data_IF_256695927186
#
_entry.id   IF_256695927186
#
_cell.length_a   1.000
_cell.length_b   1.000
_cell.length_c   1.000
_cell.angle_alpha   90.00
_cell.angle_beta   90.00
_cell.angle_gamma   90.00
#
_symmetry.space_group_name_H-M   'P 1'
#
loop_
_entity.id
_entity.type
_entity.pdbx_description
1 polymer ?
#
# COMPACT_ATOMS: atom_id res chain seq x y z
N UNK A 1 -3.47 19.49 17.99
CA UNK A 1 -3.23 18.76 19.06
C UNK A 1 -3.46 18.75 20.47
N UNK A 2 -4.28 17.46 19.99
CA UNK A 2 -5.52 17.49 21.53
C UNK A 2 -4.49 16.21 22.74
N UNK A 3 -3.85 17.24 23.68
CA UNK A 3 -3.14 16.66 24.90
C UNK A 3 -4.26 16.43 26.12
N UNK A 4 -4.73 14.85 25.82
CA UNK A 4 -5.61 14.66 27.25
C UNK A 4 -5.29 14.96 28.58
N UNK A 5 -6.13 15.04 29.19
CA UNK A 5 -5.92 15.89 30.76
C UNK A 5 -4.20 15.00 31.47
N UNK A 6 -3.82 13.84 31.08
CA UNK A 6 -2.97 13.40 31.36
C UNK A 6 -1.19 12.76 30.91
N UNK A 7 -1.25 14.66 29.54
CA UNK A 7 -0.36 14.37 28.63
C UNK A 7 0.02 13.81 27.81
N UNK A 8 -0.90 12.62 27.54
CA UNK A 8 -0.65 11.89 26.56
C UNK A 8 -0.48 12.13 25.14
N UNK A 9 0.08 12.30 24.30
CA UNK A 9 -0.25 12.93 23.14
C UNK A 9 -1.42 11.76 22.43
N UNK A 10 -2.97 12.36 22.31
CA UNK A 10 -4.07 11.98 21.64
C UNK A 10 -3.25 11.02 20.41
N UNK A 11 -2.73 10.30 20.00
CA UNK A 11 -2.99 9.63 18.49
C UNK A 11 -4.40 8.64 18.41
N UNK A 12 -4.83 9.92 17.00
CA UNK A 12 -6.65 9.16 16.40
C UNK A 12 -6.94 8.32 15.65
N UNK A 13 -5.79 8.41 15.41
CA UNK A 13 -5.37 6.43 14.45
C UNK A 13 -4.93 6.57 13.24
N UNK A 14 -5.18 5.64 11.98
CA UNK A 14 -3.96 5.53 11.08
C UNK A 14 -4.45 6.02 9.48
N UNK A 15 -4.06 6.59 8.80
CA UNK A 15 -4.07 7.06 7.35
C UNK A 15 -3.10 6.21 6.65
N UNK A 16 -3.62 4.96 5.81
CA UNK A 16 -2.97 4.17 4.75
C UNK A 16 -3.17 4.81 3.29
N UNK A 17 -1.87 5.57 2.75
CA UNK A 17 -2.22 5.66 1.61
C UNK A 17 -1.69 4.66 0.64
N UNK A 18 -2.03 4.26 -0.10
CA UNK A 18 -1.81 2.85 -1.12
C UNK A 18 -1.43 3.38 -2.77
N UNK A 19 -1.79 4.95 -2.54
CA UNK A 19 -0.95 5.34 -4.67
C UNK A 19 0.62 5.29 -4.12
N UNK A 20 0.71 5.12 -5.75
CA UNK A 20 2.34 5.56 -6.01
C UNK A 20 2.64 6.88 -6.03
N UNK A 21 3.65 6.95 -5.44
CA UNK A 21 4.60 8.58 -5.68
C UNK A 21 4.22 9.50 -6.52
N UNK A 22 3.99 9.17 -7.77
CA UNK A 22 3.16 9.66 -9.18
C UNK A 22 2.36 10.00 -9.36
N UNK A 23 1.32 9.74 -8.58
CA UNK A 23 -0.38 9.16 -8.55
C UNK A 23 -0.32 10.23 -7.12
N UNK A 24 0.39 10.83 -6.52
CA UNK A 24 0.48 11.62 -5.51
C UNK A 24 0.89 13.12 -5.94
N UNK A 25 1.68 12.68 -6.31
CA UNK A 25 2.50 14.12 -7.38
C UNK A 25 1.22 14.61 -8.36
N UNK A 26 0.62 13.61 -9.02
CA UNK A 26 -0.52 14.23 -9.97
C UNK A 26 -1.63 14.47 -9.51
N UNK A 27 -1.90 14.14 -7.93
CA UNK A 27 -3.02 14.39 -6.96
C UNK A 27 -3.00 16.20 -7.30
N UNK A 28 -1.51 16.35 -6.42
CA UNK A 28 -0.55 17.48 -5.69
C UNK A 28 -1.05 18.49 -6.95
N UNK A 29 -1.01 18.39 -8.43
CA UNK A 29 -1.09 19.41 -9.47
C UNK A 29 -2.15 19.73 -9.81
N UNK A 30 -3.52 19.48 -8.83
CA UNK A 30 -5.13 19.28 -9.58
C UNK A 30 -5.70 19.86 -8.03
N UNK A 31 -4.97 20.29 -6.94
CA UNK A 31 -5.47 20.82 -5.98
C UNK A 31 -5.57 19.41 -4.85
N UNK A 32 -5.65 18.29 -5.09
CA UNK A 32 -5.11 17.12 -3.97
C UNK A 32 -3.84 16.95 -3.11
N UNK A 33 -3.69 15.86 -2.72
CA UNK A 33 -2.47 15.53 -2.51
C UNK A 33 -2.74 14.31 -1.08
N UNK A 34 -1.68 14.39 0.17
CA UNK A 34 -1.84 13.57 1.16
C UNK A 34 -2.89 14.85 1.95
N UNK A 35 -3.26 13.65 2.66
CA UNK A 35 -4.04 14.25 3.74
C UNK A 35 -3.53 15.40 4.93
N UNK A 36 -4.12 16.69 5.04
CA UNK A 36 -3.62 17.32 5.94
C UNK A 36 -3.37 17.12 6.88
N UNK A 37 -2.62 17.35 8.16
CA UNK A 37 -2.33 17.69 9.36
C UNK A 37 -3.42 18.48 9.93
N UNK A 38 -3.82 19.34 9.28
CA UNK A 38 -4.73 20.62 10.20
C UNK A 38 -6.03 20.03 9.98
N UNK A 39 -6.62 19.25 9.09
CA UNK A 39 -7.82 18.22 9.25
C UNK A 39 -7.55 17.16 9.77
N UNK A 40 -6.62 16.35 9.79
CA UNK A 40 -6.38 15.06 10.59
C UNK A 40 -5.17 15.38 11.73
N UNK A 41 -5.25 15.90 12.56
CA UNK A 41 -4.57 16.08 13.92
C UNK A 41 -5.12 14.90 14.91
N UNK A 42 -3.03 14.75 15.31
CA UNK A 42 -3.15 13.48 15.18
C UNK A 42 -3.27 12.40 14.85
N UNK A 43 -3.36 12.01 13.21
CA UNK A 43 -3.29 10.80 12.75
C UNK A 43 -2.04 10.73 12.19
N UNK A 44 -1.51 9.28 12.45
CA UNK A 44 -0.54 8.40 11.66
C UNK A 44 -0.68 8.45 10.41
N UNK A 45 0.07 8.76 9.31
CA UNK A 45 0.20 8.91 7.85
C UNK A 45 1.57 7.72 7.30
N UNK A 46 0.79 6.64 6.83
CA UNK A 46 1.60 5.69 6.33
C UNK A 46 1.43 5.77 4.43
N UNK A 47 2.31 5.65 4.33
CA UNK A 47 2.40 5.48 2.69
C UNK A 47 3.22 4.10 2.35
N UNK A 48 1.96 3.34 1.81
CA UNK A 48 2.52 1.87 1.05
C UNK A 48 2.12 1.92 -0.26
N UNK A 49 2.66 2.46 -1.10
CA UNK A 49 2.80 2.14 -2.67
C UNK A 49 2.22 0.99 -3.01
N UNK A 50 1.33 0.57 -3.81
CA UNK A 50 1.03 -0.52 -5.06
C UNK A 50 0.24 -0.24 -6.04
N UNK A 51 0.87 -0.80 -7.21
CA UNK A 51 0.99 -0.38 -8.28
C UNK A 51 -0.69 -0.70 -9.30
N UNK A 52 -0.85 0.29 -10.17
CA UNK A 52 -2.31 0.40 -10.69
C UNK A 52 -2.52 -1.20 -11.54
N UNK A 53 -4.03 -1.36 -10.99
CA UNK A 53 -4.21 -2.98 -11.50
C UNK A 53 -3.73 -3.29 -13.34
N UNK A 54 -3.60 -2.25 -14.03
CA UNK A 54 -3.19 -2.27 -15.63
C UNK A 54 -1.32 -3.02 -15.51
N UNK A 55 -1.04 -2.62 -14.32
CA UNK A 55 0.78 -3.32 -14.24
C UNK A 55 0.74 -5.00 -14.07
N UNK A 56 -0.57 -4.44 -12.82
CA UNK A 56 -0.82 -6.10 -12.29
C UNK A 56 -1.18 -7.35 -13.66
N UNK A 57 -1.51 -6.85 -14.52
CA UNK A 57 -2.41 -7.49 -15.57
C UNK A 57 -1.10 -7.69 -16.56
N UNK A 58 -0.38 -6.93 -16.83
CA UNK A 58 0.43 -7.34 -17.08
C UNK A 58 1.95 -8.22 -17.31
N UNK A 59 1.72 -8.27 -15.46
CA UNK A 59 2.75 -8.70 -14.73
C UNK A 59 2.08 -10.21 -14.97
N UNK A 60 0.60 -10.49 -14.33
CA UNK A 60 0.45 -11.26 -15.07
C UNK A 60 0.09 -12.22 -16.26
N UNK A 61 0.20 -11.44 -17.01
CA UNK A 61 0.14 -11.88 -18.26
C UNK A 61 1.56 -12.45 -18.89
N UNK A 62 2.83 -11.88 -18.67
CA UNK A 62 3.89 -11.89 -18.50
C UNK A 62 4.11 -13.89 -17.39
N UNK A 63 3.78 -13.56 -16.60
CA UNK A 63 3.77 -14.98 -15.34
C UNK A 63 3.51 -16.13 -16.40
N UNK A 64 1.99 -16.25 -17.38
CA UNK A 64 1.21 -17.04 -18.09
C UNK A 64 2.37 -17.11 -19.09
N UNK A 65 2.42 -16.21 -19.92
CA UNK A 65 3.52 -16.74 -20.76
C UNK A 65 4.99 -17.63 -20.68
N UNK A 66 5.51 -17.18 -19.20
CA UNK A 66 6.79 -18.15 -18.65
C UNK A 66 6.03 -19.36 -18.25
N UNK A 67 5.06 -20.12 -17.72
CA UNK A 67 4.16 -20.90 -17.11
C UNK A 67 3.83 -21.66 -18.94
N UNK A 68 3.14 -21.23 -19.75
CA UNK A 68 3.04 -21.85 -20.32
C UNK A 68 4.15 -22.18 -21.65
N UNK A 69 5.48 -21.72 -21.66
CA UNK A 69 6.34 -22.30 -22.80
C UNK A 69 7.34 -23.34 -22.19
N UNK A 70 6.91 -24.35 -22.20
CA UNK A 70 7.03 -25.74 -21.92
C UNK A 70 8.85 -25.93 -22.71
N UNK A 71 9.40 -25.52 -23.66
CA UNK A 71 10.59 -25.53 -24.60
C UNK A 71 11.45 -24.80 -23.98
N UNK A 72 11.63 -24.01 -22.94
CA UNK A 72 12.85 -23.21 -22.10
C UNK A 72 13.56 -23.89 -21.34
N UNK A 73 14.53 -23.65 -21.44
CA UNK A 73 15.11 -24.54 -20.26
C UNK A 73 15.18 -23.99 -18.71
N UNK A 74 15.11 -24.73 -17.54
CA UNK A 74 15.17 -24.11 -16.54
C UNK A 74 15.23 -22.78 -16.04
N UNK A 75 16.39 -22.60 -15.97
CA UNK A 75 17.27 -21.48 -16.02
C UNK A 75 16.78 -19.99 -16.75
N UNK A 76 16.42 -20.54 -17.81
CA UNK A 76 16.02 -19.56 -18.75
C UNK A 76 14.22 -18.79 -18.38
N UNK A 77 13.74 -19.91 -17.15
CA UNK A 77 12.55 -20.13 -17.22
C UNK A 77 12.64 -19.37 -15.58
N UNK A 78 13.07 -19.61 -15.17
CA UNK A 78 13.42 -18.78 -13.97
C UNK A 78 13.82 -17.15 -14.05
N UNK A 79 14.33 -16.53 -15.13
CA UNK A 79 14.73 -15.61 -15.41
C UNK A 79 13.11 -15.25 -15.98
N UNK A 80 12.69 -15.51 -16.62
CA UNK A 80 11.04 -14.98 -16.97
C UNK A 80 10.64 -14.91 -15.98
N UNK A 81 10.06 -16.19 -14.91
CA UNK A 81 9.47 -15.50 -13.49
C UNK A 81 9.85 -14.36 -12.93
N UNK A 82 11.29 -14.04 -12.74
CA UNK A 82 11.35 -13.14 -12.20
C UNK A 82 11.15 -11.57 -12.67
N UNK A 83 11.24 -11.80 -14.18
CA UNK A 83 10.84 -10.68 -15.19
C UNK A 83 9.67 -10.44 -15.10
N UNK A 84 8.88 -11.32 -14.77
CA UNK A 84 7.54 -10.66 -14.89
C UNK A 84 7.08 -9.85 -13.30
N UNK A 85 7.92 -9.79 -12.53
CA UNK A 85 7.52 -9.34 -11.23
C UNK A 85 6.40 -9.71 -10.52
N UNK A 86 5.97 -10.74 -11.14
CA UNK A 86 4.59 -11.30 -10.23
C UNK A 86 4.46 -11.18 -8.73
N UNK A 87 5.50 -12.22 -8.37
CA UNK A 87 5.76 -12.31 -7.32
C UNK A 87 6.17 -11.51 -6.13
N UNK A 88 6.53 -10.15 -6.52
CA UNK A 88 7.10 -9.01 -6.33
C UNK A 88 5.69 -8.11 -5.95
N UNK A 89 4.98 -7.84 -7.13
CA UNK A 89 3.28 -7.39 -6.74
C UNK A 89 2.66 -7.98 -5.53
N UNK A 90 2.80 -9.28 -5.72
CA UNK A 90 1.71 -10.40 -4.22
C UNK A 90 2.43 -10.18 -3.15
N UNK A 91 3.65 -9.88 -3.08
CA UNK A 91 4.60 -9.95 -1.83
C UNK A 91 3.98 -8.51 -1.43
N UNK A 92 4.43 -7.30 -2.48
CA UNK A 92 3.71 -6.01 -1.67
C UNK A 92 2.57 -6.05 -1.11
N UNK A 93 1.64 -6.71 -2.10
CA UNK A 93 -0.12 -6.49 -1.42
C UNK A 93 -0.07 -7.08 -0.29
N UNK A 94 0.62 -8.44 0.14
CA UNK A 94 0.21 -9.12 1.53
C UNK A 94 0.79 -8.13 2.57
N UNK A 95 2.49 -8.07 2.37
CA UNK A 95 2.99 -6.42 3.33
C UNK A 95 1.97 -5.82 3.74
N UNK A 96 0.94 -4.93 2.85
CA UNK A 96 0.15 -3.87 2.33
C UNK A 96 -0.83 -4.38 4.10
N UNK A 97 -1.27 -5.82 3.68
CA UNK A 97 -2.67 -6.25 4.45
C UNK A 97 -2.25 -6.50 5.24
N UNK A 98 -0.81 -7.14 5.46
CA UNK A 98 -0.20 -7.61 7.10
C UNK A 98 -0.29 -5.96 7.97
N UNK A 99 0.60 -4.80 7.48
CA UNK A 99 0.37 -3.58 8.19
C UNK A 99 -1.08 -3.40 8.31
N UNK A 100 -1.85 -3.48 7.74
CA UNK A 100 -3.51 -2.84 7.92
C UNK A 100 -3.70 -3.70 9.42
N UNK A 101 -3.53 -4.76 9.18
CA UNK A 101 -3.83 -6.16 10.43
C UNK A 101 -3.69 -5.13 11.36
N UNK A 102 -2.26 -5.33 11.34
CA UNK A 102 -1.17 -4.35 12.60
C UNK A 102 -2.13 -2.93 13.16
N UNK A 103 -1.92 -2.06 12.00
CA UNK A 103 -3.05 -1.16 12.83
C UNK A 103 -4.02 -1.11 13.11
N UNK A 104 -5.52 -2.11 12.78
CA UNK A 104 -6.30 -2.52 13.70
C UNK A 104 -6.54 -3.09 14.94
N UNK A 105 -5.08 -3.74 14.96
CA UNK A 105 -4.95 -4.52 16.05
C UNK A 105 -4.64 -3.80 16.86
N UNK A 106 -3.76 -2.79 16.93
CA UNK A 106 -3.18 -1.70 17.73
C UNK A 106 -4.29 -1.03 18.30
N UNK A 107 -5.32 -0.40 16.92
CA UNK A 107 -5.91 0.71 17.00
C UNK A 107 -7.57 -0.14 18.53
N UNK A 108 -7.77 -1.44 18.18
CA UNK A 108 -8.91 -2.24 18.73
C UNK A 108 -8.30 -2.44 20.13
N UNK A 109 -7.01 -2.09 20.69
CA UNK A 109 -6.30 -2.10 22.29
C UNK A 109 -6.45 -1.11 22.92
N UNK A 110 -7.10 -0.08 21.75
CA UNK A 110 -6.93 1.54 22.76
C UNK A 110 -8.45 2.29 22.35
N UNK A 111 -9.53 1.17 22.21
CA UNK A 111 -10.67 1.96 21.36
C UNK A 111 -10.94 2.74 20.82
N UNK A 112 -9.75 3.00 19.38
CA UNK A 112 -9.77 4.23 18.60
C UNK A 112 -10.50 3.42 17.13
N UNK A 113 -10.51 4.61 16.49
CA UNK A 113 -11.12 4.54 15.01
C UNK A 113 -10.25 4.57 14.24
N UNK A 114 -10.43 3.11 13.05
CA UNK A 114 -9.36 2.70 11.76
C UNK A 114 -10.07 4.03 10.78
N UNK A 115 -9.36 4.69 9.60
CA UNK A 115 -10.03 5.15 8.86
C UNK A 115 -8.71 4.54 7.85
N UNK A 116 -9.14 3.74 6.60
CA UNK A 116 -8.31 2.60 5.88
C UNK A 116 -8.85 4.07 4.39
N UNK A 117 -7.97 5.10 4.19
CA UNK A 117 -8.20 5.99 2.82
C UNK A 117 -7.86 5.08 1.59
N UNK A 118 -8.49 4.12 0.72
CA UNK A 118 -8.07 3.98 -0.50
C UNK A 118 -8.35 4.48 -1.79
N UNK A 119 -7.76 5.26 -1.61
CA UNK A 119 -7.70 6.58 -2.87
C UNK A 119 -7.66 5.63 -4.25
N UNK A 120 -8.34 5.45 -5.18
CA UNK A 120 -7.89 5.47 -6.33
C UNK A 120 -7.22 6.14 -7.69
#
# INVERSE_FOLDING_TARGET
>A
MIIDQRGTLNFSGFIIDTRTPAAISSARNKGGGLESDVYYPGWKKITKSIDRFHFLLDSYSKLMEACCDTSVSHDKWLNRLALSSWLTHVKEILNCGCLVAQCVDQVRKINWRVCIVFKR
#
